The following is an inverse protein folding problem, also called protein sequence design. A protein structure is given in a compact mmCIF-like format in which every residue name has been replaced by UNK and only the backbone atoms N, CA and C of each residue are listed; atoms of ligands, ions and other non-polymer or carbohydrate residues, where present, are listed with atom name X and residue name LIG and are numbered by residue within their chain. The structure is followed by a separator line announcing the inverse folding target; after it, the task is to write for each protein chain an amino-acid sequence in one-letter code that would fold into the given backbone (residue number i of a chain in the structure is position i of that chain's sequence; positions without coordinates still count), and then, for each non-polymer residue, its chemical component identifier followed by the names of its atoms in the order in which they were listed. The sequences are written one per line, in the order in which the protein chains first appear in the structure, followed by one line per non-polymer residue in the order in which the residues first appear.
data_IF_274431591863
#
_entry.id   IF_274431591863
#
_cell.length_a   1.000
_cell.length_b   1.000
_cell.length_c   1.000
_cell.angle_alpha   90.00
_cell.angle_beta   90.00
_cell.angle_gamma   90.00
#
_symmetry.space_group_name_H-M   'P 1'
#
loop_
_entity.id
_entity.type
_entity.pdbx_description
1 polymer ?
#
# COMPACT_ATOMS: atom_id res chain seq x y z
N UNK A 1 -19.67 0.74 -3.62
CA UNK A 1 -19.51 1.19 -2.25
C UNK A 1 -19.61 0.26 -1.28
N UNK A 2 -20.84 0.70 -0.34
CA UNK A 2 -21.31 0.08 0.78
C UNK A 2 -21.55 -1.80 0.72
N UNK A 3 -21.50 -2.21 -0.56
CA UNK A 3 -21.52 -3.99 -0.54
C UNK A 3 -20.03 -4.47 -0.13
N UNK A 4 -19.32 -3.96 -0.56
CA UNK A 4 -17.75 -3.89 -0.41
C UNK A 4 -17.24 -4.16 0.68
N UNK A 5 -17.47 -2.75 1.43
CA UNK A 5 -17.16 -2.77 2.73
C UNK A 5 -17.58 -3.40 3.87
N UNK A 6 -19.15 -3.83 3.33
CA UNK A 6 -19.96 -4.83 4.54
C UNK A 6 -19.30 -6.73 3.86
N UNK A 7 -18.57 -6.62 2.99
CA UNK A 7 -17.65 -7.81 2.51
C UNK A 7 -16.41 -7.97 3.72
N UNK A 8 -15.92 -6.69 3.48
CA UNK A 8 -14.43 -6.44 4.33
C UNK A 8 -15.24 -7.09 5.94
N UNK A 9 -16.09 -6.25 6.42
CA UNK A 9 -16.44 -6.81 7.74
C UNK A 9 -16.64 -7.59 7.92
N UNK A 10 -17.30 -8.61 7.02
CA UNK A 10 -18.12 -9.58 7.24
C UNK A 10 -16.56 -10.72 6.87
N UNK A 11 -15.74 -10.49 6.26
CA UNK A 11 -13.97 -11.67 6.41
C UNK A 11 -13.98 -11.46 7.74
N UNK A 12 -13.65 -10.09 8.11
CA UNK A 12 -12.79 -10.10 9.58
C UNK A 12 -13.75 -10.31 10.57
N UNK A 13 -15.09 -10.26 10.61
CA UNK A 13 -15.82 -10.96 11.99
C UNK A 13 -15.74 -12.61 11.72
N UNK A 14 -15.69 -13.10 10.22
CA UNK A 14 -15.27 -14.38 10.19
C UNK A 14 -14.22 -15.10 10.49
N UNK A 15 -13.58 -14.50 10.44
CA UNK A 15 -11.74 -14.75 10.71
C UNK A 15 -11.98 -14.93 12.42
N UNK A 16 -12.29 -13.49 13.03
CA UNK A 16 -12.17 -13.79 14.56
C UNK A 16 -13.04 -14.71 14.93
N UNK A 17 -14.36 -14.92 14.77
CA UNK A 17 -14.96 -16.31 14.72
C UNK A 17 -14.41 -17.63 14.74
N UNK A 18 -13.38 -17.85 14.14
CA UNK A 18 -12.36 -18.58 13.98
C UNK A 18 -13.38 -19.40 12.92
N UNK A 19 -14.17 -19.10 12.35
CA UNK A 19 -14.81 -20.08 10.70
C UNK A 19 -13.88 -19.72 9.76
N UNK A 20 -12.77 -19.53 9.88
CA UNK A 20 -11.79 -19.45 8.95
C UNK A 20 -10.60 -20.30 9.41
N UNK A 21 -9.76 -21.27 8.64
CA UNK A 21 -9.29 -22.55 9.51
C UNK A 21 -7.78 -21.18 9.37
N UNK A 22 -7.43 -21.55 10.59
CA UNK A 22 -5.96 -21.19 11.44
C UNK A 22 -4.78 -21.05 10.14
N UNK A 23 -4.78 -22.23 9.63
CA UNK A 23 -3.68 -22.63 8.23
C UNK A 23 -3.90 -21.72 7.03
N UNK A 24 -4.92 -21.39 6.66
CA UNK A 24 -5.12 -20.13 5.93
C UNK A 24 -4.62 -19.06 6.49
N UNK A 25 -5.28 -18.22 7.18
CA UNK A 25 -5.06 -17.26 8.13
C UNK A 25 -3.76 -17.03 8.33
N UNK A 26 -3.07 -18.23 8.97
CA UNK A 26 -1.41 -17.65 8.91
C UNK A 26 -0.77 -18.19 7.51
N UNK A 27 -1.62 -18.21 6.65
CA UNK A 27 -0.62 -18.90 5.27
C UNK A 27 0.75 -17.79 4.98
N UNK A 28 1.43 -17.92 4.22
CA UNK A 28 2.65 -16.78 3.33
C UNK A 28 1.91 -16.25 3.00
N UNK A 29 1.43 -16.47 2.06
CA UNK A 29 0.42 -15.44 1.15
C UNK A 29 -0.22 -14.36 1.59
N UNK A 30 -0.97 -14.80 2.70
CA UNK A 30 -1.40 -13.85 3.90
C UNK A 30 -0.82 -12.83 4.22
N UNK A 31 0.16 -13.34 4.69
CA UNK A 31 0.86 -12.32 5.25
C UNK A 31 1.61 -11.62 4.04
N UNK A 32 2.06 -12.06 2.94
CA UNK A 32 2.66 -10.97 2.07
C UNK A 32 1.76 -9.66 1.68
N UNK A 33 0.69 -10.65 1.43
CA UNK A 33 -1.04 -9.33 1.05
C UNK A 33 -1.02 -8.76 2.08
N UNK A 34 -1.27 -8.90 3.18
CA UNK A 34 -1.57 -7.78 4.24
C UNK A 34 -0.43 -6.94 4.72
N UNK A 35 0.90 -7.33 3.69
CA UNK A 35 2.19 -6.16 3.89
C UNK A 35 1.50 -5.19 2.42
N UNK A 36 0.68 -5.52 1.93
CA UNK A 36 0.08 -4.89 0.60
C UNK A 36 -0.25 -3.93 0.90
N UNK A 37 -0.89 -3.74 2.56
CA UNK A 37 -1.60 -2.65 2.77
C UNK A 37 -0.49 -1.10 2.59
N UNK A 38 0.46 -1.34 2.28
CA UNK A 38 1.36 -0.50 2.22
C UNK A 38 1.07 0.68 0.76
N UNK A 39 0.45 -0.34 -0.10
CA UNK A 39 -0.44 0.01 -1.87
C UNK A 39 -1.39 0.73 -1.50
N UNK A 40 -1.23 1.92 -1.08
CA UNK A 40 -2.63 2.90 -1.10
C UNK A 40 -2.78 3.94 -2.15
N UNK A 41 -3.77 4.98 -1.92
CA UNK A 41 -3.69 5.71 -2.81
C UNK A 41 -2.47 6.16 -3.98
N UNK A 42 -1.35 6.48 -3.29
CA UNK A 42 -0.23 6.54 -4.17
C UNK A 42 0.19 5.13 -5.50
N UNK A 43 0.17 4.01 -5.02
CA UNK A 43 -0.06 3.65 -5.71
C UNK A 43 -0.82 3.20 -7.06
N UNK A 44 -2.11 3.65 -7.31
CA UNK A 44 -3.39 3.34 -7.74
C UNK A 44 -3.94 4.83 -8.60
N UNK A 45 -3.85 5.83 -7.86
CA UNK A 45 -3.87 7.25 -8.05
C UNK A 45 -2.58 8.05 -8.38
N UNK A 46 -1.91 8.30 -7.99
CA UNK A 46 -0.60 8.86 -7.88
C UNK A 46 0.15 8.20 -8.70
N UNK A 47 0.77 6.96 -8.82
CA UNK A 47 1.30 6.70 -9.92
C UNK A 47 1.41 6.63 -11.56
N UNK A 48 0.37 6.67 -12.15
CA UNK A 48 0.01 7.04 -12.99
C UNK A 48 0.33 8.43 -13.80
N UNK A 49 0.16 9.68 -12.43
CA UNK A 49 0.01 10.71 -12.48
C UNK A 49 1.56 11.20 -12.67
N UNK A 50 2.28 10.52 -12.02
CA UNK A 50 3.71 10.50 -11.56
C UNK A 50 4.67 10.10 -12.66
N UNK A 51 4.08 8.49 -13.46
CA UNK A 51 4.08 8.32 -14.91
C UNK A 51 4.48 9.20 -15.80
N UNK A 52 3.48 10.18 -15.81
CA UNK A 52 3.06 11.40 -17.04
C UNK A 52 4.28 12.34 -16.82
N UNK A 53 4.23 12.69 -15.49
CA UNK A 53 5.63 13.75 -15.08
C UNK A 53 6.86 13.21 -15.58
N UNK A 54 7.06 11.93 -14.38
CA UNK A 54 8.04 11.59 -13.97
C UNK A 54 8.63 10.92 -15.10
N UNK A 55 8.26 10.12 -16.01
CA UNK A 55 8.36 9.28 -16.85
C UNK A 55 8.33 7.83 -15.77
N UNK A 56 9.77 7.16 -16.46
CA UNK A 56 10.29 5.98 -15.47
C UNK A 56 10.55 6.56 -13.83
N UNK A 57 10.61 7.76 -13.28
CA UNK A 57 10.80 7.96 -12.09
C UNK A 57 9.81 7.64 -10.97
N UNK A 58 8.65 7.37 -11.70
CA UNK A 58 7.48 6.60 -10.91
C UNK A 58 7.97 5.14 -10.02
N UNK A 59 9.05 4.53 -10.80
CA UNK A 59 9.28 3.10 -10.44
C UNK A 59 10.02 3.36 -9.00
N UNK A 60 10.54 4.46 -8.69
CA UNK A 60 11.14 4.53 -7.67
C UNK A 60 10.55 4.39 -6.23
N UNK A 61 9.51 4.63 -6.66
CA UNK A 61 8.47 3.94 -5.34
C UNK A 61 8.16 2.67 -5.40
N UNK A 62 8.27 2.29 -5.86
CA UNK A 62 7.83 0.52 -6.19
C UNK A 62 9.68 -0.20 -6.09
N UNK A 63 10.18 0.61 -6.69
CA UNK A 63 11.71 -0.28 -6.02
C UNK A 63 12.45 0.25 -4.64
N UNK A 64 12.01 1.34 -4.26
CA UNK A 64 12.08 1.55 -2.44
C UNK A 64 11.62 0.77 -1.80
N UNK A 65 10.87 0.11 -1.56
CA UNK A 65 10.06 -0.36 -0.71
C UNK A 65 10.01 -2.06 -1.25
N UNK A 66 10.36 -2.47 -2.41
CA UNK A 66 10.95 -4.04 -3.16
C UNK A 66 12.44 -4.06 -2.41
N UNK A 67 13.19 -2.85 -2.34
CA UNK A 67 14.71 -3.29 -1.84
C UNK A 67 14.50 -3.28 -0.19
N UNK A 68 13.76 -2.74 0.69
CA UNK A 68 13.73 -2.87 1.75
C UNK A 68 13.40 -4.12 2.51
N UNK A 69 12.40 -4.63 1.77
CA UNK A 69 12.09 -6.07 1.46
C UNK A 69 12.89 -7.12 1.10
N UNK A 70 13.30 -7.05 0.33
CA UNK A 70 14.51 -7.81 -0.28
C UNK A 70 16.35 -7.47 0.69
N UNK A 71 15.96 -6.42 1.20
CA UNK A 71 17.34 -6.16 2.31
C UNK A 71 16.81 -6.79 3.73
N UNK A 72 15.92 -7.47 4.02
CA UNK A 72 15.17 -8.25 4.67
C UNK A 72 16.13 -9.24 5.93
N UNK A 73 17.34 -9.83 5.47
CA UNK A 73 18.46 -10.71 5.88
C UNK A 73 19.31 -9.88 7.01
N UNK A 74 19.28 -8.40 6.41
CA UNK A 74 20.69 -7.23 7.25
C UNK A 74 19.65 -6.27 7.90
N UNK A 75 17.96 -5.96 7.52
CA UNK A 75 17.21 -5.21 8.11
C UNK A 75 16.62 -5.63 9.04
N UNK A 76 15.52 -6.11 8.04
CA UNK A 76 14.53 -6.37 8.96
C UNK A 76 14.08 -8.06 9.94
N UNK A 77 14.91 -9.25 9.72
CA UNK A 77 14.86 -10.14 10.66
C UNK A 77 15.74 -9.43 11.79
N UNK A 78 17.02 -9.07 12.09
CA UNK A 78 17.47 -8.41 13.46
C UNK A 78 16.35 -7.40 14.15
N UNK A 79 15.82 -6.90 13.29
CA UNK A 79 15.08 -5.93 14.48
C UNK A 79 13.40 -6.99 14.39
N UNK A 80 13.30 -7.77 13.72
CA UNK A 80 11.82 -8.92 14.24
C UNK A 80 12.36 -9.82 15.43
N UNK A 81 13.99 -10.21 15.52
CA UNK A 81 14.13 -10.34 16.65
C UNK A 81 14.34 -9.63 17.86
N UNK A 82 15.03 -8.20 17.81
CA UNK A 82 14.39 -7.35 18.70
C UNK A 82 13.24 -6.89 19.48
N UNK A 83 12.16 -6.68 18.34
CA UNK A 83 11.19 -6.31 18.99
C UNK A 83 10.39 -7.57 19.14
N UNK A 84 10.32 -8.92 19.04
CA UNK A 84 10.25 -9.98 19.92
C UNK A 84 10.43 -10.29 20.97
N UNK A 85 12.34 -10.16 20.80
CA UNK A 85 12.78 -9.87 22.46
C UNK A 85 12.60 -9.62 23.62
N UNK A 86 12.30 -8.14 23.30
CA UNK A 86 12.07 -6.51 24.22
C UNK A 86 10.30 -6.50 24.03
N UNK A 87 9.42 -7.18 23.06
CA UNK A 87 7.85 -7.24 23.11
C UNK A 87 7.87 -5.31 22.45
N UNK A 88 8.44 -4.66 21.35
CA UNK A 88 8.38 -3.44 21.11
C UNK A 88 7.43 -3.43 20.22
N UNK A 89 5.96 -2.76 20.49
CA UNK A 89 4.88 -2.95 19.67
C UNK A 89 4.73 -2.13 19.14
N UNK A 90 5.63 -0.70 18.40
CA UNK A 90 5.85 0.65 17.52
C UNK A 90 7.11 0.97 17.80
N UNK A 91 7.01 1.47 16.28
CA UNK A 91 8.58 2.39 15.98
C UNK A 91 8.65 3.51 16.85
N UNK A 92 7.91 4.15 18.11
CA UNK A 92 8.14 4.54 18.95
C UNK A 92 8.30 3.76 20.25
N UNK A 93 8.11 2.82 20.80
CA UNK A 93 8.77 2.08 21.76
C UNK A 93 10.22 1.40 21.09
N UNK A 94 10.59 1.51 20.15
CA UNK A 94 12.20 0.92 19.47
C UNK A 94 12.94 2.29 19.61
N UNK A 95 12.20 3.40 19.63
CA UNK A 95 13.38 4.43 19.76
C UNK A 95 13.31 4.98 21.42
N UNK A 96 12.00 5.10 22.05
CA UNK A 96 12.14 4.82 23.79
C UNK A 96 13.73 4.08 24.18
N UNK A 97 13.04 2.34 23.71
CA UNK A 97 14.53 1.65 23.86
C UNK A 97 16.02 1.57 23.67
N UNK A 98 15.94 2.47 22.08
CA UNK A 98 16.94 2.42 21.59
C UNK A 98 17.83 3.63 22.30
N UNK A 99 17.12 4.65 22.42
CA UNK A 99 17.69 6.01 23.25
C UNK A 99 17.57 5.98 24.62
N UNK A 100 16.96 4.90 25.56
CA UNK A 100 16.74 4.73 27.27
C UNK A 100 15.94 5.68 27.90
N UNK A 101 15.00 6.44 26.79
CA UNK A 101 14.34 7.69 27.66
C UNK A 101 13.16 7.60 26.80
N UNK A 102 11.98 8.09 27.52
CA UNK A 102 10.29 8.03 27.16
C UNK A 102 10.46 8.90 26.08
N UNK A 103 11.41 10.26 26.35
CA UNK A 103 10.93 11.34 25.06
C UNK A 103 11.42 10.80 23.96
N UNK A 104 12.36 9.98 23.39
CA UNK A 104 12.54 9.91 22.24
C UNK A 104 10.78 8.88 22.06
N UNK A 105 10.65 7.91 22.51
CA UNK A 105 9.08 7.77 22.20
C UNK A 105 7.93 8.80 22.06
N UNK A 106 7.73 9.83 22.66
CA UNK A 106 7.21 10.95 22.44
C UNK A 106 7.10 11.39 21.25
N UNK A 107 8.24 12.07 21.29
CA UNK A 107 8.84 12.62 19.87
C UNK A 107 8.68 11.80 18.82
N UNK A 108 9.48 11.03 18.68
CA UNK A 108 8.70 10.14 17.48
C UNK A 108 7.10 10.10 16.74
N UNK A 109 6.14 9.76 18.19
CA UNK A 109 4.99 9.78 18.02
C UNK A 109 4.50 10.69 17.75
N UNK A 110 4.78 11.82 17.97
CA UNK A 110 4.06 13.58 17.59
C UNK A 110 4.78 13.52 16.04
N UNK A 111 6.43 13.21 15.52
CA UNK A 111 6.57 13.05 14.57
C UNK A 111 5.23 12.28 13.49
N UNK A 112 5.32 11.47 13.83
CA UNK A 112 4.31 10.15 12.98
C UNK A 112 3.34 10.90 12.52
N UNK A 113 2.40 11.43 14.19
CA UNK A 113 0.89 12.09 13.33
C UNK A 113 0.91 13.17 12.99
N UNK A 114 1.79 14.36 12.74
CA UNK A 114 2.19 15.32 11.89
C UNK A 114 2.36 14.61 10.21
N UNK A 115 3.21 13.73 10.21
CA UNK A 115 3.54 12.98 8.98
C UNK A 115 2.30 12.21 8.36
N UNK A 116 1.42 11.62 9.36
CA UNK A 116 0.44 10.96 8.84
C UNK A 116 -0.60 11.43 8.44
N UNK A 117 -1.11 12.96 8.64
CA UNK A 117 -2.21 13.38 8.49
C UNK A 117 -2.21 13.55 7.67
N UNK A 118 -1.21 14.72 6.70
CA UNK A 118 -1.29 14.43 4.93
C UNK A 118 -1.34 13.96 4.41
N UNK A 119 -1.04 12.27 4.61
CA UNK A 119 -1.98 10.92 4.22
C UNK A 119 -3.04 10.48 4.56
N UNK A 120 -3.64 10.26 5.33
CA UNK A 120 -4.62 10.03 5.56
C UNK A 120 -5.70 11.04 4.53
N UNK A 121 -5.45 12.39 5.14
CA UNK A 121 -6.16 13.59 3.92
C UNK A 121 -5.92 13.25 2.37
N UNK A 122 -5.25 12.63 1.97
CA UNK A 122 -5.03 12.47 0.45
C UNK A 122 -5.85 11.04 0.50
N UNK A 123 -5.67 10.39 0.95
CA UNK A 123 -6.83 9.36 0.59
C UNK A 123 -8.19 9.14 0.95
N UNK A 124 -8.72 10.07 1.89
CA UNK A 124 -10.02 11.14 1.95
C UNK A 124 -10.48 11.48 0.91
N UNK A 125 -9.42 12.63 0.43
CA UNK A 125 -9.68 13.32 -0.74
C UNK A 125 -9.97 12.45 -2.23
N UNK A 126 -9.19 11.51 -2.64
CA UNK A 126 -9.47 10.37 -3.78
C UNK A 126 -10.47 9.77 -3.59
N UNK A 127 -10.74 9.27 -2.49
CA UNK A 127 -12.06 8.83 -2.51
C UNK A 127 -12.96 9.78 -2.95
N UNK A 128 -13.15 10.82 -2.01
CA UNK A 128 -14.38 11.64 -1.95
C UNK A 128 -14.61 12.02 -3.72
N UNK A 129 -13.16 12.02 -4.51
CA UNK A 129 -13.30 12.48 -6.08
C UNK A 129 -13.49 11.55 -6.99
N UNK A 130 -13.28 10.40 -6.32
CA UNK A 130 -13.82 8.91 -7.28
C UNK A 130 -15.15 9.01 -7.28
N UNK A 131 -16.13 9.13 -5.70
CA UNK A 131 -17.62 8.80 -5.40
C UNK A 131 -18.13 10.05 -6.28
N UNK A 132 -17.51 11.07 -6.11
CA UNK A 132 -18.34 12.25 -7.06
C UNK A 132 -18.08 12.20 -8.71
N UNK A 133 -16.80 11.93 -9.22
CA UNK A 133 -17.01 11.11 -10.97
C UNK A 133 -17.98 10.24 -11.05
N UNK A 134 -18.21 9.31 -10.02
CA UNK A 134 -19.08 8.16 -10.02
C UNK A 134 -20.76 8.75 -9.54
N UNK A 135 -21.15 10.07 -8.95
CA UNK A 135 -22.16 10.01 -8.47
C UNK A 135 -21.89 11.87 -8.44
N UNK A 136 -22.10 12.78 -9.89
CA UNK A 136 -21.95 14.18 -9.32
C UNK A 136 -22.86 14.27 -8.83
N UNK A 137 -24.04 14.59 -8.63
CA UNK A 137 -25.55 15.29 -8.02
C UNK A 137 -25.00 15.17 -6.72
N UNK A 138 -23.76 14.43 -6.22
CA UNK A 138 -23.71 13.87 -4.45
C UNK A 138 -23.08 15.25 -3.93
N UNK A 139 -23.04 16.12 -3.25
CA UNK A 139 -21.95 17.20 -2.58
C UNK A 139 -21.12 16.01 -2.17
N UNK A 140 -19.77 16.61 -2.54
CA UNK A 140 -18.44 15.97 -2.07
C UNK A 140 -17.79 16.31 -1.07
N UNK A 141 -18.31 17.03 0.09
CA UNK A 141 -17.88 17.47 1.53
C UNK A 141 -18.81 16.28 2.52
N UNK A 142 -19.91 16.22 1.51
CA UNK A 142 -21.01 14.71 2.50
C UNK A 142 -20.17 13.54 2.31
N UNK A 143 -20.50 12.94 0.94
CA UNK A 143 -19.62 11.76 0.62
C UNK A 143 -17.70 11.79 1.50
N UNK A 144 -17.07 12.51 1.78
CA UNK A 144 -15.69 12.76 2.94
C UNK A 144 -16.34 13.05 3.48
N UNK A 145 -17.04 13.43 4.37
CA UNK A 145 -18.06 12.82 5.73
C UNK A 145 -18.14 11.56 6.22
N UNK A 146 -19.25 11.19 4.96
CA UNK A 146 -19.60 10.35 5.36
C UNK A 146 -18.47 8.55 5.36
N UNK A 147 -17.46 9.05 4.50
CA UNK A 147 -16.39 8.24 4.02
C UNK A 147 -15.45 8.12 5.95
N UNK A 148 -15.23 9.23 6.45
CA UNK A 148 -14.81 9.74 7.60
C UNK A 148 -15.36 8.54 8.75
N UNK A 149 -17.02 8.87 8.83
CA UNK A 149 -17.71 8.17 9.65
C UNK A 149 -17.73 6.39 9.74
N UNK A 150 -17.38 6.11 8.28
CA UNK A 150 -17.31 4.65 7.79
C UNK A 150 -16.10 4.31 8.65
N UNK A 151 -15.27 4.70 8.45
CA UNK A 151 -13.59 4.62 8.63
C UNK A 151 -13.10 4.37 10.20
N UNK A 152 -13.81 5.68 10.74
CA UNK A 152 -14.11 5.76 12.54
C UNK A 152 -14.46 4.70 12.86
N UNK A 153 -15.96 4.21 12.65
CA UNK A 153 -16.93 3.09 12.81
C UNK A 153 -16.24 1.99 13.15
N UNK A 154 -15.63 1.88 11.78
CA UNK A 154 -14.12 0.53 11.36
C UNK A 154 -13.22 0.13 12.67
N UNK A 155 -12.50 1.08 12.67
CA UNK A 155 -11.46 1.45 13.76
C UNK A 155 -11.60 1.40 15.13
N UNK A 156 -12.83 1.72 15.51
CA UNK A 156 -13.58 1.39 16.59
C UNK A 156 -14.05 -0.38 16.47
N UNK A 157 -14.35 -0.53 15.93
CA UNK A 157 -14.94 -2.19 16.25
C UNK A 157 -13.92 -2.71 15.68
N UNK A 158 -12.61 -2.79 14.73
CA UNK A 158 -11.43 -3.64 15.11
C UNK A 158 -10.46 -3.55 15.22
N UNK A 159 -10.02 -1.99 16.02
CA UNK A 159 -8.93 -1.59 15.83
C UNK A 159 -8.71 -1.46 17.50
N UNK A 160 -9.88 -0.97 18.01
CA UNK A 160 -9.74 -0.86 19.78
C UNK A 160 -10.06 -2.15 20.54
N UNK A 161 -10.25 -2.87 20.03
CA UNK A 161 -10.43 -4.64 20.71
C UNK A 161 -9.04 -4.88 21.97
N UNK A 162 -9.14 -4.57 22.91
CA UNK A 162 -8.00 -4.72 23.94
C UNK A 162 -8.13 -6.35 24.56
N UNK A 163 -7.65 -7.13 23.38
CA UNK A 163 -7.25 -8.04 24.40
C UNK A 163 -5.82 -8.06 25.31
N UNK A 164 -5.70 -7.75 26.07
CA UNK A 164 -4.60 -8.16 27.15
C UNK A 164 -3.33 -9.24 26.60
N UNK A 165 -2.59 -8.89 26.29
CA UNK A 165 -1.71 -10.37 25.64
C UNK A 165 -1.11 -9.66 24.07
N UNK A 166 -0.24 -9.81 23.57
CA UNK A 166 0.17 -10.00 21.77
C UNK A 166 -1.14 -10.50 21.40
N UNK A 167 -2.18 -10.31 21.00
CA UNK A 167 -3.02 -11.17 20.13
C UNK A 167 -2.85 -10.52 18.58
N UNK A 168 -2.52 -11.39 17.91
CA UNK A 168 -2.54 -11.08 16.47
C UNK A 168 -4.12 -10.52 15.77
N UNK A 169 -4.35 -9.63 15.34
CA UNK A 169 -5.73 -9.47 14.50
C UNK A 169 -6.35 -10.11 13.55
N UNK A 170 -6.35 -11.65 13.76
CA UNK A 170 -6.46 -12.20 12.68
C UNK A 170 -7.27 -11.34 11.41
N UNK A 171 -8.55 -11.18 12.07
CA UNK A 171 -9.52 -11.00 11.34
C UNK A 171 -9.23 -9.40 10.51
N UNK A 172 -8.22 -8.42 11.17
CA UNK A 172 -7.75 -7.56 10.38
C UNK A 172 -6.85 -7.63 9.15
N UNK A 173 -6.26 -8.83 9.29
CA UNK A 173 -4.90 -9.04 8.68
C UNK A 173 -5.56 -9.78 7.46
N UNK A 174 -6.64 -10.87 7.65
CA UNK A 174 -7.10 -11.48 6.36
C UNK A 174 -8.11 -10.06 5.63
N UNK A 175 -8.67 -9.60 6.11
CA UNK A 175 -9.23 -8.25 5.83
C UNK A 175 -8.72 -7.64 4.59
N UNK A 176 -7.52 -6.99 5.30
CA UNK A 176 -6.11 -6.16 4.78
C UNK A 176 -5.79 -7.26 3.37
N UNK A 177 -5.32 -8.73 3.86
CA UNK A 177 -4.85 -9.14 2.36
C UNK A 177 -5.78 -9.29 1.58
N UNK A 178 -7.26 -9.81 1.73
CA UNK A 178 -8.09 -9.92 0.54
C UNK A 178 -7.95 -8.46 0.28
N UNK A 179 -8.61 -7.31 0.43
CA UNK A 179 -8.42 -5.98 -0.21
C UNK A 179 -6.88 -6.14 -0.66
N UNK A 180 -6.14 -6.41 -0.46
CA UNK A 180 -4.52 -6.32 -1.55
C UNK A 180 -4.68 -6.92 -2.47
N UNK A 181 -5.11 -8.16 -2.38
CA UNK A 181 -5.91 -9.07 -3.41
C UNK A 181 -6.56 -8.26 -4.54
N UNK A 182 -7.99 -7.61 -4.02
CA UNK A 182 -8.81 -7.61 -5.01
C UNK A 182 -8.15 -6.11 -5.38
N UNK A 183 -7.38 -5.29 -5.02
CA UNK A 183 -7.20 -3.94 -5.63
C UNK A 183 -5.86 -4.48 -6.68
N UNK A 184 -4.97 -5.12 -6.75
CA UNK A 184 -4.31 -6.46 -7.43
C UNK A 184 -4.63 -6.70 -8.55
N UNK A 185 -6.05 -7.40 -8.32
CA UNK A 185 -6.63 -7.96 -9.12
C UNK A 185 -7.56 -6.46 -10.11
N UNK A 186 -7.78 -5.71 -9.70
CA UNK A 186 -8.04 -4.75 -10.37
C UNK A 186 -7.67 -3.74 -10.81
N UNK A 187 -6.24 -3.43 -10.60
CA UNK A 187 -5.38 -2.83 -11.14
C UNK A 187 -5.01 -3.61 -12.44
N UNK A 188 -4.41 -4.82 -12.55
CA UNK A 188 -4.11 -5.82 -13.46
C UNK A 188 -5.52 -5.46 -14.75
N UNK A 189 -6.67 -6.03 -14.06
CA UNK A 189 -7.31 -5.73 -15.26
C UNK A 189 -7.82 -4.77 -15.92
N UNK A 190 -7.81 -3.40 -15.44
CA UNK A 190 -7.85 -2.31 -15.68
C UNK A 190 -6.64 -1.71 -17.12
N UNK A 191 -5.44 -2.45 -16.42
CA UNK A 191 -3.94 -2.53 -17.46
C UNK A 191 -4.50 -2.90 -18.63
N UNK A 192 -4.78 -4.55 -18.35
CA UNK A 192 -5.43 -5.56 -19.60
C UNK A 192 -6.82 -4.09 -20.21
N UNK A 193 -7.45 -4.04 -20.13
CA UNK A 193 -8.59 -3.50 -20.24
C UNK A 193 -8.07 -2.24 -20.89
N UNK A 194 -7.39 -1.35 -20.70
CA UNK A 194 -6.01 -0.11 -21.33
C UNK A 194 -5.94 -1.05 -22.72
N UNK A 195 -4.74 -2.07 -22.64
CA UNK A 195 -4.44 -2.20 -23.96
C UNK A 195 -5.30 -2.86 -25.03
N UNK A 196 -6.75 -3.76 -24.48
CA UNK A 196 -6.76 -4.43 -25.03
C UNK A 196 -8.41 -4.09 -25.72
N UNK A 197 -8.96 -2.80 -25.08
CA UNK A 197 -10.06 -1.58 -25.05
C UNK A 197 -9.37 -0.35 -25.72
N UNK A 198 -8.95 0.27 -25.35
CA UNK A 198 -8.16 1.36 -25.61
C UNK A 198 -7.76 1.31 -27.37
N UNK A 199 -6.58 -0.20 -27.70
CA UNK A 199 -5.60 -0.25 -28.51
C UNK A 199 -6.01 -1.45 -29.49
N UNK A 200 -7.24 -2.45 -29.13
CA UNK A 200 -7.62 -3.07 -29.46
C UNK A 200 -6.21 -4.19 -29.78
N UNK A 201 -5.04 -4.59 -29.72
CA UNK A 201 -3.97 -5.19 -29.41
C UNK A 201 -2.52 -4.87 -28.55
N UNK A 202 -1.58 -5.54 -28.60
CA UNK A 202 -0.17 -5.18 -28.24
C UNK A 202 0.68 -4.53 -29.58
N UNK A 203 0.18 -5.04 -31.09
CA UNK A 203 0.33 -4.64 -31.88
C UNK A 203 0.43 -2.73 -32.33
N UNK A 204 -1.00 -2.88 -32.12
CA UNK A 204 -1.48 -1.75 -32.29
C UNK A 204 -1.23 -0.35 -31.55
N UNK A 205 -0.96 -0.95 -29.82
CA UNK A 205 -0.54 -0.17 -29.52
C UNK A 205 1.40 0.21 -29.33
N UNK A 206 1.81 -1.23 -30.11
CA UNK A 206 3.29 -0.78 -30.19
C UNK A 206 3.31 0.32 -31.65
N UNK A 207 2.71 -0.20 -32.77
CA UNK A 207 2.62 0.74 -33.80
C UNK A 207 2.33 2.51 -33.10
N UNK A 208 1.25 2.66 -32.43
CA UNK A 208 0.50 4.08 -31.66
C UNK A 208 1.57 4.71 -30.76
N UNK A 209 2.73 3.66 -30.12
CA UNK A 209 3.62 4.50 -29.91
C UNK A 209 4.95 4.89 -30.49
N UNK A 210 5.14 4.13 -31.59
CA UNK A 210 6.05 4.47 -32.77
C UNK A 210 5.91 5.70 -32.97
N UNK A 211 4.51 5.81 -33.10
CA UNK A 211 4.22 7.71 -33.42
C UNK A 211 3.97 8.52 -32.77
N UNK A 212 4.64 8.42 -31.65
CA UNK A 212 4.54 9.06 -30.68
C UNK A 212 6.08 9.64 -29.35
N UNK A 213 7.08 9.83 -30.68
CA UNK A 213 8.61 9.51 -30.14
C UNK A 213 8.86 10.63 -28.84
N UNK A 214 8.08 12.05 -28.91
CA UNK A 214 8.61 12.44 -27.86
C UNK A 214 7.55 12.01 -26.52
N UNK A 215 7.01 11.48 -26.83
CA UNK A 215 6.12 10.58 -25.66
C UNK A 215 7.31 9.22 -25.07
N UNK A 216 7.93 9.05 -25.98
CA UNK A 216 9.04 7.86 -25.27
C UNK A 216 10.42 8.20 -25.15
N UNK A 217 10.22 9.77 -25.38
CA UNK A 217 11.32 10.64 -24.87
C UNK A 217 11.18 10.60 -23.73
N UNK A 218 10.21 11.48 -23.37
CA UNK A 218 10.18 11.89 -22.31
C UNK A 218 9.85 10.97 -20.62
N UNK A 219 9.73 9.73 -21.19
CA UNK A 219 9.58 8.74 -20.27
C UNK A 219 11.21 8.16 -20.01
N UNK A 220 12.15 8.76 -20.38
CA UNK A 220 13.59 8.52 -20.33
C UNK A 220 14.54 9.78 -19.68
N UNK A 221 13.18 10.62 -19.74
CA UNK A 221 14.07 12.02 -18.70
C UNK A 221 15.05 12.01 -17.78
N UNK A 222 16.33 12.53 -18.18
CA UNK A 222 16.75 12.23 -16.92
C UNK A 222 16.80 13.80 -16.04
N UNK A 223 16.54 14.46 -16.08
CA UNK A 223 16.04 15.98 -15.25
C UNK A 223 15.59 15.38 -13.88
N UNK A 224 15.00 13.96 -13.83
CA UNK A 224 14.36 13.47 -12.60
C UNK A 224 15.23 12.47 -12.07
N UNK A 225 16.47 11.88 -12.33
CA UNK A 225 17.62 10.99 -11.80
C UNK A 225 18.21 11.69 -10.42
N UNK A 226 18.12 12.95 -10.11
CA UNK A 226 17.85 13.24 -8.91
C UNK A 226 17.32 13.11 -7.53
N UNK A 227 16.23 13.18 -8.39
CA UNK A 227 14.32 13.00 -7.11
C UNK A 227 14.73 11.44 -7.26
N UNK A 228 14.87 10.52 -8.17
CA UNK A 228 14.83 9.24 -8.54
C UNK A 228 15.17 8.02 -7.19
N UNK A 229 16.61 8.82 -6.55
CA UNK A 229 17.44 7.70 -5.38
C UNK A 229 16.82 8.44 -4.23
N UNK A 230 15.84 9.69 -4.33
CA UNK A 230 15.39 10.62 -2.90
C UNK A 230 14.10 9.47 -2.89
N UNK A 231 13.61 9.30 -3.69
CA UNK A 231 12.51 9.14 -3.65
C UNK A 231 12.49 7.57 -3.13
N UNK A 232 13.38 7.22 -3.89
CA UNK A 232 13.19 5.41 -4.07
C UNK A 232 13.92 4.95 -2.41
N UNK A 233 15.04 5.91 -1.78
CA UNK A 233 15.38 5.78 -0.20
C UNK A 233 13.94 6.15 0.53
N UNK A 234 13.45 7.19 0.44
CA UNK A 234 11.97 7.59 0.72
C UNK A 234 11.13 6.32 1.79
N UNK A 235 10.79 5.98 0.12
CA UNK A 235 10.02 4.38 0.12
C UNK A 235 10.34 3.46 0.96
N UNK A 236 12.18 3.24 0.51
CA UNK A 236 13.03 2.29 1.60
C UNK A 236 12.45 2.43 2.67
N UNK A 237 12.77 3.72 3.20
CA UNK A 237 12.68 3.56 4.94
C UNK A 237 10.72 4.21 5.63
N UNK A 238 10.17 4.73 4.62
CA UNK A 238 8.52 4.35 4.97
C UNK A 238 8.63 2.89 4.50
N UNK A 239 9.15 1.86 4.03
CA UNK A 239 8.67 0.65 4.83
C UNK A 239 8.66 -0.36 5.97
N UNK A 240 9.63 0.45 6.53
CA UNK A 240 10.08 0.24 8.12
C UNK A 240 9.50 1.46 8.85
N UNK A 241 9.54 2.51 8.52
CA UNK A 241 9.27 3.48 9.42
C UNK A 241 7.62 3.75 9.41
N UNK A 242 6.75 3.87 8.65
CA UNK A 242 5.40 4.07 8.56
C UNK A 242 4.79 2.97 9.59
N UNK A 243 3.74 3.33 10.68
CA UNK A 243 3.30 3.02 11.91
C UNK A 243 2.10 1.77 11.01
N UNK A 244 1.59 1.36 10.38
CA UNK A 244 1.33 0.39 10.06
C UNK A 244 2.32 -0.49 9.53
N UNK A 245 3.38 -0.48 8.26
CA UNK A 245 4.34 -1.18 8.18
C UNK A 245 4.67 -1.79 9.37
N UNK A 246 5.60 -1.08 10.71
CA UNK A 246 5.97 -1.75 11.72
C UNK A 246 5.01 -2.42 11.80
N UNK A 247 3.59 -2.23 12.26
CA UNK A 247 2.83 -3.42 13.01
C UNK A 247 2.78 -4.43 11.97
N UNK A 248 2.37 -4.30 10.76
CA UNK A 248 2.26 -5.51 10.34
C UNK A 248 3.57 -6.83 9.98
N UNK A 249 4.31 -5.72 9.82
CA UNK A 249 5.56 -6.51 9.50
C UNK A 249 6.57 -7.44 10.57
N UNK A 250 6.16 -6.37 12.14
CA UNK A 250 6.73 -6.89 13.33
C UNK A 250 5.60 -7.17 13.87
N UNK A 251 4.75 -6.97 14.65
CA UNK A 251 3.41 -7.52 15.39
C UNK A 251 2.91 -8.84 14.45
N UNK A 252 2.48 -8.47 13.66
CA UNK A 252 1.32 -9.46 12.78
C UNK A 252 2.27 -10.81 12.25
N UNK A 253 3.51 -10.83 12.66
CA UNK A 253 4.15 -11.41 12.12
C UNK A 253 4.46 -12.73 12.10
N UNK A 254 3.93 -13.97 11.60
CA UNK A 254 4.02 -15.37 11.78
C UNK A 254 5.02 -16.04 12.07
N UNK A 255 6.40 -15.56 12.04
CA UNK A 255 7.78 -16.34 12.06
C UNK A 255 8.94 -15.88 11.15
N UNK A 256 9.83 -16.16 11.11
CA UNK A 256 10.59 -15.86 10.08
C UNK A 256 10.47 -16.42 8.76
N UNK A 257 9.90 -17.22 8.73
CA UNK A 257 9.46 -18.16 7.74
C UNK A 257 8.97 -17.19 6.22
N UNK A 258 7.41 -16.53 7.20
CA UNK A 258 6.83 -15.70 6.73
C UNK A 258 7.70 -14.42 6.19
N UNK A 259 8.42 -13.70 6.69
CA UNK A 259 9.74 -12.34 6.67
C UNK A 259 10.43 -13.26 5.55
N UNK A 260 10.46 -14.15 5.28
CA UNK A 260 11.93 -14.98 4.34
C UNK A 260 10.94 -15.10 3.41
N UNK A 261 9.97 -15.61 3.06
CA UNK A 261 9.00 -15.13 1.71
C UNK A 261 8.60 -13.95 1.83
N UNK A 262 8.08 -13.31 2.42
CA UNK A 262 8.16 -11.95 2.48
C UNK A 262 8.98 -11.12 1.93
N UNK A 263 10.55 -11.44 1.79
CA UNK A 263 11.21 -10.89 1.23
C UNK A 263 11.66 -11.00 0.23
N UNK A 264 10.88 -11.61 -0.88
CA UNK A 264 10.38 -12.22 -2.69
C UNK A 264 8.88 -11.28 -2.92
N UNK A 265 7.70 -12.04 -2.04
CA UNK A 265 6.71 -12.21 -2.27
C UNK A 265 5.90 -10.33 -2.53
N UNK A 266 6.41 -9.32 -1.61
CA UNK A 266 6.41 -8.47 -1.71
C UNK A 266 6.94 -7.42 -2.80
N UNK A 267 8.48 -7.68 -3.08
CA UNK A 267 8.62 -7.52 -4.51
C UNK A 267 7.80 -7.90 -5.46
N UNK A 268 7.65 -8.95 -5.65
CA UNK A 268 6.77 -9.83 -6.64
C UNK A 268 5.36 -8.68 -6.88
N UNK A 269 4.87 -8.58 -5.56
CA UNK A 269 3.68 -7.40 -5.42
C UNK A 269 3.80 -6.84 -6.10
N UNK A 270 4.50 -6.00 -5.46
CA UNK A 270 4.59 -4.23 -6.10
C UNK A 270 5.35 -4.20 -7.77
N UNK A 271 6.42 -5.23 -7.88
CA UNK A 271 6.23 -5.37 -9.61
C UNK A 271 4.84 -5.67 -10.40
N UNK A 272 4.18 -6.68 -10.46
CA UNK A 272 2.81 -6.70 -10.37
C UNK A 272 2.02 -5.59 -10.42
N UNK A 273 2.06 -4.70 -9.46
CA UNK A 273 0.96 -3.64 -9.29
C UNK A 273 1.97 -2.46 -10.10
N UNK A 274 3.00 -2.13 -10.58
CA UNK A 274 3.75 -1.82 -11.49
C UNK A 274 3.37 -1.24 -12.91
N UNK A 275 2.89 -2.69 -13.49
CA UNK A 275 2.78 -2.93 -14.76
C UNK A 275 1.60 -2.31 -15.21
N UNK A 276 0.31 -2.07 -14.78
CA UNK A 276 -0.67 -1.39 -15.26
C UNK A 276 -0.82 0.14 -15.93
N UNK A 277 0.35 0.39 -15.20
CA UNK A 277 0.78 1.99 -14.54
C UNK A 277 0.83 2.64 -15.96
N UNK A 278 1.74 2.11 -17.07
CA UNK A 278 2.15 2.54 -18.19
C UNK A 278 0.88 2.35 -19.45
N UNK A 279 0.85 1.58 -19.52
CA UNK A 279 -0.97 1.04 -20.43
C UNK A 279 -1.95 1.81 -19.90
N UNK A 280 -2.45 2.61 -18.90
CA UNK A 280 -3.61 3.30 -17.95
C UNK A 280 -2.94 4.69 -18.62
N UNK A 281 -1.92 4.71 -18.56
CA UNK A 281 -1.68 6.09 -19.53
C UNK A 281 -1.51 6.38 -20.38
N UNK A 282 -1.35 5.69 -21.07
CA UNK A 282 -1.08 5.97 -22.66
C UNK A 282 -2.52 5.72 -23.36
N UNK A 283 -3.51 4.84 -22.35
CA UNK A 283 -4.94 4.71 -22.84
C UNK A 283 -5.78 5.97 -22.42
N UNK A 284 -5.18 6.54 -21.22
CA UNK A 284 -5.83 8.02 -21.11
C UNK A 284 -4.82 9.10 -21.92
N UNK A 285 -3.98 9.00 -22.64
CA UNK A 285 -3.80 10.36 -23.60
C UNK A 285 -3.81 9.66 -25.10
N UNK A 286 -4.28 9.00 -25.30
CA UNK A 286 -5.21 8.26 -26.52
C UNK A 286 -6.70 8.99 -26.65
N UNK A 287 -7.38 8.50 -25.57
CA UNK A 287 -8.66 9.04 -25.14
C UNK A 287 -8.75 10.69 -25.25
N UNK A 288 -7.65 11.24 -25.25
CA UNK A 288 -7.51 12.61 -25.08
C UNK A 288 -8.66 13.57 -23.53
N UNK A 289 -7.95 12.33 -22.51
CA UNK A 289 -8.48 12.53 -21.01
C UNK A 289 -7.27 13.18 -20.28
#
# INVERSE_FOLDING_TARGET
GSGYLALLFGIAFVTERGWIPIKIVRHPIVYVLSLGVFASVWAYYTSVGNAQRDGYGYLASFIGISLAFLFSPLLLRPLLALTRTYQLSSLADLMAFRYRTPWAGTLTTLVILIAVTPLIALQIRAVSDTAYLLSPESAQGLLAIGFCVVITLFSILFGTSRKAGRTQYDGLVMAIAFESLVKLIAFLAVGVFAIYGAFGSLDELDLWLQDQPELLASLKNTDYFSSFHVMALLFFTAAIAMPHMFYVTFNENNGQRALSFASWGLPFYFLLLSLPVLPILWAGLQSGS
#
